data_IF_784359753052
#
_entry.id   IF_784359753052
#
_cell.length_a   1.000
_cell.length_b   1.000
_cell.length_c   1.000
_cell.angle_alpha   90.00
_cell.angle_beta   90.00
_cell.angle_gamma   90.00
#
_symmetry.space_group_name_H-M   'P 1'
#
loop_
_entity.id
_entity.type
_entity.pdbx_description
1 polymer ?
#
# COMPACT_ATOMS: atom_id res chain seq x y z
N UNK A 1 -1.57 21.45 20.90
CA UNK A 1 -0.81 20.51 20.85
C UNK A 1 -0.09 20.73 19.28
N UNK A 2 1.28 20.83 19.31
CA UNK A 2 1.99 20.67 17.98
C UNK A 2 2.09 19.31 17.52
N UNK A 3 1.40 18.78 16.92
CA UNK A 3 1.30 17.25 16.42
C UNK A 3 2.55 16.91 15.52
N UNK A 4 3.69 16.31 15.67
CA UNK A 4 4.89 16.29 15.06
C UNK A 4 4.84 15.36 13.89
N UNK A 5 4.49 15.86 12.69
CA UNK A 5 4.22 15.25 11.02
C UNK A 5 5.72 14.85 10.68
N UNK A 6 5.60 13.40 10.75
CA UNK A 6 7.02 12.91 10.15
C UNK A 6 6.96 13.15 8.79
N UNK A 7 7.79 14.10 7.95
CA UNK A 7 8.26 14.27 6.99
C UNK A 7 8.53 12.90 6.09
N UNK A 8 7.90 12.62 4.77
CA UNK A 8 8.36 11.26 3.99
C UNK A 8 8.64 12.06 3.03
N UNK A 9 9.92 11.20 2.50
CA UNK A 9 10.51 11.90 1.16
C UNK A 9 9.96 10.91 0.31
N UNK A 10 9.29 11.59 -1.04
CA UNK A 10 9.26 11.60 -1.85
C UNK A 10 9.46 11.31 -3.69
N UNK A 11 9.83 10.32 -4.47
CA UNK A 11 10.35 10.62 -5.79
C UNK A 11 9.19 10.52 -6.77
N UNK A 12 7.83 10.16 -6.26
CA UNK A 12 6.74 9.75 -7.68
C UNK A 12 5.82 10.27 -7.32
N UNK A 13 4.85 10.80 -8.26
CA UNK A 13 3.60 11.35 -8.34
C UNK A 13 2.37 9.99 -8.72
N UNK A 14 1.33 10.18 -7.82
CA UNK A 14 0.15 9.38 -8.42
C UNK A 14 -0.56 9.93 -9.90
N UNK A 15 -0.69 11.12 -10.09
CA UNK A 15 -0.07 11.66 -11.10
C UNK A 15 0.28 11.52 -12.36
N UNK A 16 1.75 11.60 -12.55
CA UNK A 16 2.63 11.02 -13.09
C UNK A 16 3.50 11.04 -12.36
N UNK A 17 3.85 9.48 -12.75
CA UNK A 17 4.77 8.29 -12.09
C UNK A 17 6.09 8.60 -12.38
N UNK A 18 6.47 8.90 -13.70
CA UNK A 18 7.69 9.16 -14.38
C UNK A 18 8.42 9.97 -14.45
N UNK A 19 7.56 11.31 -13.83
CA UNK A 19 8.46 12.58 -13.51
C UNK A 19 9.23 12.53 -12.32
N UNK A 20 10.30 13.57 -12.72
CA UNK A 20 11.15 13.58 -11.17
C UNK A 20 11.08 14.31 -10.56
N UNK A 21 9.93 13.89 -9.89
CA UNK A 21 9.40 14.72 -9.03
C UNK A 21 9.92 14.37 -7.42
N UNK A 22 10.55 16.00 -6.53
CA UNK A 22 10.58 15.54 -5.40
C UNK A 22 10.11 16.31 -4.18
N UNK A 23 9.49 15.31 -3.73
CA UNK A 23 8.47 16.49 -2.84
C UNK A 23 8.58 15.96 -1.16
N UNK A 24 8.72 16.79 -0.27
CA UNK A 24 8.31 16.59 1.13
C UNK A 24 6.71 16.43 1.41
N UNK A 25 6.65 14.82 1.51
CA UNK A 25 4.87 14.74 1.64
C UNK A 25 4.44 14.66 3.29
N UNK A 26 3.50 15.18 4.15
CA UNK A 26 3.63 15.55 5.18
C UNK A 26 2.19 14.74 5.54
N UNK A 27 2.09 13.85 6.38
CA UNK A 27 1.20 12.32 6.50
C UNK A 27 0.14 12.65 7.96
N UNK A 28 -0.62 12.83 8.06
CA UNK A 28 -1.50 12.84 9.48
C UNK A 28 -2.22 11.47 9.51
N UNK A 29 -1.81 10.26 10.39
CA UNK A 29 -2.97 9.51 10.36
C UNK A 29 -3.95 9.36 11.41
N UNK A 30 -5.35 9.47 11.15
CA UNK A 30 -6.55 9.16 11.80
C UNK A 30 -7.16 8.16 12.26
N UNK A 31 -7.33 8.14 13.50
CA UNK A 31 -7.87 6.60 13.99
C UNK A 31 -9.81 7.01 12.78
N UNK A 32 -9.58 5.09 12.61
CA UNK A 32 -10.87 5.46 12.19
C UNK A 32 -12.14 5.69 12.86
N UNK A 33 -11.76 5.38 14.51
CA UNK A 33 -12.92 5.91 15.16
C UNK A 33 -13.36 7.19 15.35
N UNK A 34 -11.87 8.12 15.41
CA UNK A 34 -12.04 9.36 15.42
C UNK A 34 -12.94 10.42 14.28
N UNK A 35 -12.46 9.76 13.16
CA UNK A 35 -13.65 10.03 11.53
C UNK A 35 -15.11 9.68 11.97
N UNK A 36 -15.12 8.32 12.49
CA UNK A 36 -16.80 7.95 12.29
C UNK A 36 -17.05 8.88 13.45
N UNK A 37 -16.75 9.01 14.84
CA UNK A 37 -17.18 9.89 15.71
C UNK A 37 -17.66 10.83 15.65
N UNK A 38 -16.38 11.85 14.62
CA UNK A 38 -16.75 12.87 14.07
C UNK A 38 -17.81 13.73 13.29
N UNK A 39 -18.52 12.75 12.32
CA UNK A 39 -19.08 12.55 11.49
C UNK A 39 -21.01 11.91 12.32
N UNK A 40 -20.62 11.20 13.42
CA UNK A 40 -22.26 10.87 14.71
C UNK A 40 -22.12 12.19 15.06
N UNK A 41 -21.01 12.76 15.68
CA UNK A 41 -21.44 13.84 16.41
C UNK A 41 -21.90 15.18 15.68
N UNK A 42 -21.61 15.17 14.91
CA UNK A 42 -22.35 16.65 13.56
C UNK A 42 -23.57 16.28 13.80
N UNK A 43 -24.31 14.80 14.14
CA UNK A 43 -25.37 14.27 13.42
C UNK A 43 -25.80 13.75 12.27
N UNK A 44 -24.56 13.42 11.42
CA UNK A 44 -24.82 12.64 10.09
C UNK A 44 -24.98 10.98 10.81
N UNK A 45 -25.94 10.56 9.74
CA UNK A 45 -26.23 9.25 9.94
C UNK A 45 -25.34 8.45 9.03
N UNK A 46 -24.78 7.57 9.39
CA UNK A 46 -23.99 6.49 8.45
C UNK A 46 -24.72 5.54 8.30
N UNK A 47 -25.05 4.87 6.95
CA UNK A 47 -25.89 3.95 6.82
C UNK A 47 -25.24 2.70 6.44
N UNK A 48 -23.92 2.69 6.05
CA UNK A 48 -23.01 1.65 5.98
C UNK A 48 -21.42 2.04 6.03
N UNK A 49 -20.98 0.84 6.07
CA UNK A 49 -19.41 0.81 6.34
C UNK A 49 -18.70 -0.34 5.90
N UNK A 50 -18.02 -0.21 4.64
CA UNK A 50 -17.21 -1.59 4.22
C UNK A 50 -16.40 -1.38 4.58
N UNK A 51 -15.50 -2.87 4.50
CA UNK A 51 -13.77 -2.65 4.45
C UNK A 51 -13.67 -3.72 3.45
N UNK A 52 -12.63 -3.43 2.62
CA UNK A 52 -12.69 -3.96 1.54
C UNK A 52 -10.92 -5.20 1.00
N UNK A 53 -11.15 -6.34 0.97
CA UNK A 53 -10.09 -7.26 1.15
C UNK A 53 -9.06 -6.85 -0.47
N UNK A 54 -9.48 -5.99 -0.85
CA UNK A 54 -8.42 -5.70 -2.25
C UNK A 54 -8.24 -3.86 -2.03
N UNK A 55 -7.33 -3.91 -3.09
CA UNK A 55 -7.04 -1.85 -3.28
C UNK A 55 -7.06 -1.91 -4.48
N UNK A 56 -6.93 -0.28 -5.09
CA UNK A 56 -6.95 -0.20 -7.07
C UNK A 56 -5.30 -0.30 -7.38
N UNK A 57 -4.33 -0.17 -6.57
CA UNK A 57 -3.05 -0.40 -7.36
C UNK A 57 -2.07 -1.04 -6.17
N UNK A 58 -1.11 -1.78 -6.52
CA UNK A 58 -0.22 -3.00 -6.20
C UNK A 58 0.52 -2.42 -5.09
N UNK A 59 -0.08 -2.26 -3.77
CA UNK A 59 0.57 -1.52 -2.84
C UNK A 59 1.79 -2.21 -2.08
N UNK A 60 1.62 -3.52 -2.88
CA UNK A 60 2.97 -4.48 -2.34
C UNK A 60 3.69 -4.83 -3.93
N UNK A 61 4.53 -5.12 -4.14
CA UNK A 61 5.18 -5.60 -5.04
C UNK A 61 4.61 -7.33 -5.75
N UNK A 62 4.38 -8.10 -4.68
CA UNK A 62 3.68 -9.53 -4.78
C UNK A 62 2.10 -9.30 -4.15
N UNK A 63 1.08 -8.16 -4.26
CA UNK A 63 0.17 -8.69 -4.77
C UNK A 63 -0.66 -9.39 -6.10
N UNK A 64 -1.99 -9.66 -6.17
CA UNK A 64 -2.16 -10.26 -7.44
C UNK A 64 -3.33 -9.60 -7.88
N UNK A 65 -3.05 -9.25 -9.09
CA UNK A 65 -4.36 -8.67 -10.06
C UNK A 65 -5.56 -9.50 -9.96
N UNK A 66 -7.14 -9.02 -9.76
CA UNK A 66 -7.96 -10.05 -9.95
C UNK A 66 -8.38 -9.28 -11.53
N UNK A 67 -8.98 -10.41 -12.06
CA UNK A 67 -9.76 -10.16 -13.56
C UNK A 67 -10.81 -8.90 -13.06
N UNK A 68 -11.21 -7.87 -12.48
CA UNK A 68 -11.97 -7.27 -11.94
C UNK A 68 -10.81 -5.91 -12.38
N UNK A 69 -9.67 -6.00 -12.41
CA UNK A 69 -8.44 -4.80 -12.23
C UNK A 69 -8.06 -4.65 -11.04
N UNK A 70 -8.94 -5.02 -9.78
CA UNK A 70 -8.29 -4.67 -8.95
C UNK A 70 -7.39 -5.41 -8.26
N UNK A 71 -6.39 -5.41 -6.93
CA UNK A 71 -5.44 -5.74 -6.45
C UNK A 71 -5.83 -6.28 -5.30
N UNK A 72 -5.23 -7.63 -4.94
CA UNK A 72 -5.70 -8.14 -3.91
C UNK A 72 -4.02 -9.91 -3.42
N UNK A 73 -4.65 -9.43 -1.99
CA UNK A 73 -3.30 -10.31 -1.36
C UNK A 73 -3.37 -11.83 -2.14
N UNK A 74 -2.23 -12.71 -2.44
CA UNK A 74 -2.67 -14.14 -2.73
C UNK A 74 -3.26 -15.05 -1.99
N UNK A 75 -3.88 -16.22 -2.20
CA UNK A 75 -4.24 -16.32 -1.42
C UNK A 75 -3.76 -17.24 -0.26
N UNK A 76 -4.56 -17.67 1.03
CA UNK A 76 -3.93 -17.56 2.23
C UNK A 76 -3.09 -16.48 2.79
N UNK A 77 -3.09 -15.74 2.23
CA UNK A 77 -2.90 -14.25 3.50
C UNK A 77 -3.52 -13.86 4.35
N UNK A 78 -3.84 -14.18 5.70
CA UNK A 78 -4.54 -13.11 5.84
C UNK A 78 -4.13 -11.64 6.12
N UNK A 79 -4.81 -11.07 5.38
CA UNK A 79 -5.20 -9.52 5.29
C UNK A 79 -5.29 -8.94 6.63
N UNK A 80 -5.58 -9.33 7.64
CA UNK A 80 -5.71 -8.75 9.20
C UNK A 80 -4.64 -8.95 9.84
N UNK A 81 -3.71 -10.26 9.97
CA UNK A 81 -2.65 -10.06 10.72
C UNK A 81 -1.20 -10.13 10.12
N UNK A 82 -1.06 -10.02 8.83
CA UNK A 82 0.12 -9.74 7.97
C UNK A 82 0.84 -8.38 6.96
N UNK A 83 -0.22 -7.26 7.44
CA UNK A 83 0.56 -6.21 6.71
C UNK A 83 1.64 -5.70 7.28
N UNK A 84 2.08 -6.18 8.30
CA UNK A 84 3.27 -5.70 9.44
C UNK A 84 4.04 -6.62 9.56
N UNK A 85 4.37 -8.05 8.84
CA UNK A 85 5.41 -8.95 8.93
C UNK A 85 6.01 -9.67 7.19
N UNK A 86 7.47 -9.79 7.66
CA UNK A 86 8.21 -9.44 6.53
C UNK A 86 7.62 -10.10 5.50
N UNK A 87 7.41 -10.23 3.89
CA UNK A 87 7.13 -10.50 2.37
C UNK A 87 6.88 -12.40 3.19
N UNK A 88 6.00 -13.19 2.94
CA UNK A 88 6.07 -14.51 2.80
C UNK A 88 7.45 -14.89 1.91
N UNK A 89 8.03 -15.98 2.64
CA UNK A 89 8.86 -16.70 1.77
C UNK A 89 8.75 -17.50 0.94
N UNK A 90 8.72 -16.65 -0.53
CA UNK A 90 8.56 -17.34 -1.71
C UNK A 90 9.98 -18.00 -1.82
N UNK A 91 9.50 -19.35 -2.48
CA UNK A 91 10.78 -20.15 -3.19
C UNK A 91 11.05 -19.07 -4.19
N UNK A 92 12.51 -19.19 -4.11
CA UNK A 92 13.42 -17.97 -4.96
C UNK A 92 13.17 -18.70 -6.12
N UNK A 93 12.56 -18.04 -7.16
CA UNK A 93 12.51 -18.07 -8.62
C UNK A 93 13.72 -17.65 -9.29
N UNK A 94 14.46 -17.08 -8.71
CA UNK A 94 15.28 -15.75 -9.48
C UNK A 94 16.51 -16.88 -9.86
N UNK A 95 16.56 -18.36 -9.64
CA UNK A 95 17.72 -19.01 -10.35
C UNK A 95 17.77 -18.96 -11.56
N UNK A 96 16.55 -19.02 -12.95
CA UNK A 96 16.56 -18.93 -14.21
C UNK A 96 16.14 -17.81 -15.00
N UNK A 97 16.67 -16.90 -14.52
CA UNK A 97 16.13 -15.36 -14.66
C UNK A 97 17.50 -14.36 -15.07
N UNK A 98 18.44 -15.20 -14.53
CA UNK A 98 19.65 -14.32 -14.95
C UNK A 98 20.97 -15.01 -16.20
N UNK A 99 20.67 -14.88 -16.99
CA UNK A 99 21.82 -14.71 -18.33
C UNK A 99 22.99 -14.09 -17.81
N UNK A 100 23.89 -15.45 -18.36
CA UNK A 100 25.43 -15.06 -18.04
C UNK A 100 25.94 -13.59 -18.69
N UNK A 101 26.32 -13.02 -17.60
CA UNK A 101 27.20 -12.08 -17.79
C UNK A 101 28.57 -12.48 -17.60
N UNK A 102 29.02 -12.60 -19.01
CA UNK A 102 30.42 -13.59 -19.06
C UNK A 102 31.63 -11.64 -19.10
N UNK A 103 32.32 -11.98 -18.06
CA UNK A 103 33.38 -10.72 -17.88
C UNK A 103 33.84 -11.09 -19.42
N UNK A 104 34.29 -9.95 -20.27
CA UNK A 104 35.44 -9.59 -20.98
C UNK A 104 36.49 -8.94 -20.04
N UNK A 105 37.64 -10.19 -20.52
CA UNK A 105 39.44 -9.37 -20.34
C UNK A 105 39.74 -8.82 -21.39
#
# INVERSE_FOLDING_TARGET
MSEKVKPMDQMDSYAAPDAPLHSVEHLWLHRMSDIIGALVRAGLRINSFEEYPYVAWPMFPWMEQRPDGAWQFPEGVDTSRRCFRSPPRMRDRRSEAFGEIRRLE
#
